data_IF_622540289418
#
_entry.id   IF_622540289418
#
_cell.length_a   1.000
_cell.length_b   1.000
_cell.length_c   1.000
_cell.angle_alpha   90.00
_cell.angle_beta   90.00
_cell.angle_gamma   90.00
#
_symmetry.space_group_name_H-M   'P 1'
#
loop_
_entity.id
_entity.type
_entity.pdbx_description
1 polymer ?
#
# COMPACT_ATOMS: atom_id res chain seq x y z
N UNK A 1 21.57 9.19 -7.99
CA UNK A 1 22.07 8.71 -6.70
C UNK A 1 22.72 7.39 -7.06
N UNK A 2 23.73 7.06 -6.01
CA UNK A 2 24.62 5.46 -6.40
C UNK A 2 24.18 4.83 -5.22
N UNK A 3 23.82 3.46 -5.41
CA UNK A 3 23.55 2.62 -4.29
C UNK A 3 24.76 1.30 -4.50
N UNK A 4 25.72 0.94 -3.51
CA UNK A 4 27.02 -0.13 -3.44
C UNK A 4 28.00 1.03 -4.37
N UNK A 5 28.41 -0.36 -5.19
CA UNK A 5 29.55 0.11 -6.26
C UNK A 5 28.67 0.58 -7.46
N UNK A 6 28.18 -0.68 -7.97
CA UNK A 6 27.96 0.11 -9.61
C UNK A 6 26.24 -0.02 -10.13
N UNK A 7 25.20 0.11 -9.23
CA UNK A 7 24.23 0.96 -9.02
C UNK A 7 23.56 1.98 -9.03
N UNK A 8 23.55 2.57 -9.99
CA UNK A 8 22.74 4.01 -10.18
C UNK A 8 21.29 4.10 -10.06
N UNK A 9 20.81 5.23 -9.59
CA UNK A 9 19.04 5.32 -9.47
C UNK A 9 19.33 6.26 -10.72
N UNK A 10 18.03 6.26 -11.50
CA UNK A 10 17.79 6.80 -13.15
C UNK A 10 16.23 7.29 -12.96
N UNK A 11 15.52 6.88 -11.95
CA UNK A 11 14.16 7.53 -11.52
C UNK A 11 13.62 8.62 -12.02
N UNK A 12 12.47 9.45 -11.49
CA UNK A 12 12.21 10.34 -11.29
C UNK A 12 11.02 10.66 -10.05
N UNK A 13 10.69 12.08 -10.02
CA UNK A 13 9.34 12.55 -9.09
C UNK A 13 8.17 13.14 -9.78
N UNK A 14 7.37 12.84 -9.47
CA UNK A 14 6.01 13.62 -9.83
C UNK A 14 5.58 14.41 -8.89
N UNK A 15 5.13 15.50 -8.87
CA UNK A 15 5.03 16.79 -8.32
C UNK A 15 3.83 17.21 -8.87
N UNK A 16 3.16 16.57 -10.00
CA UNK A 16 2.10 16.70 -11.09
C UNK A 16 0.44 16.22 -10.88
N UNK A 17 0.79 14.65 -10.41
CA UNK A 17 -0.10 14.20 -9.76
C UNK A 17 -0.45 14.15 -8.67
N UNK A 18 -2.24 14.30 -8.80
CA UNK A 18 -2.65 14.95 -7.37
C UNK A 18 -3.38 13.47 -6.87
N UNK A 19 -4.40 12.44 -7.55
CA UNK A 19 -4.21 11.08 -7.27
C UNK A 19 -3.47 10.08 -7.99
N UNK A 20 -2.60 9.26 -7.14
CA UNK A 20 -2.15 8.33 -7.38
C UNK A 20 -3.55 7.05 -7.38
N UNK A 21 -3.15 6.01 -8.95
CA UNK A 21 -4.14 5.12 -9.33
C UNK A 21 -6.13 6.22 -9.57
N UNK A 22 -5.70 7.28 -9.37
CA UNK A 22 -7.03 8.29 -9.37
C UNK A 22 -7.75 7.72 -8.52
N UNK A 23 -7.01 7.20 -7.23
CA UNK A 23 -7.87 6.87 -6.14
C UNK A 23 -7.43 7.81 -4.44
N UNK A 24 -5.41 7.97 -4.46
CA UNK A 24 -4.71 8.00 -3.31
C UNK A 24 -4.65 9.52 -3.66
N UNK A 25 -5.22 10.36 -2.60
CA UNK A 25 -4.42 11.78 -2.53
C UNK A 25 -2.78 11.93 -1.80
N UNK A 26 -2.21 12.73 -2.67
CA UNK A 26 -0.77 12.38 -3.16
C UNK A 26 -0.02 13.76 -3.11
N UNK A 27 -0.11 14.58 -1.83
CA UNK A 27 -0.11 15.97 -1.82
C UNK A 27 1.38 16.49 -2.17
N UNK A 28 2.27 15.30 -1.74
CA UNK A 28 3.96 15.29 -1.72
C UNK A 28 4.18 14.63 -2.94
N UNK A 29 3.30 14.39 -3.94
CA UNK A 29 4.13 13.79 -5.40
C UNK A 29 4.24 12.26 -5.20
N UNK A 30 4.89 11.82 -5.95
CA UNK A 30 4.81 10.14 -5.98
C UNK A 30 6.66 9.96 -6.45
N UNK A 31 6.97 9.06 -6.72
CA UNK A 31 8.91 8.80 -7.20
C UNK A 31 7.91 7.64 -8.22
N UNK A 32 8.66 7.12 -9.16
CA UNK A 32 8.98 6.24 -10.21
C UNK A 32 10.49 5.59 -9.91
N UNK A 33 10.92 4.71 -9.23
CA UNK A 33 12.35 4.47 -9.15
C UNK A 33 12.66 3.20 -10.66
N UNK A 34 13.61 3.25 -10.67
CA UNK A 34 14.27 2.75 -11.79
C UNK A 34 15.32 3.17 -11.50
N UNK A 35 16.63 1.74 -11.84
CA UNK A 35 17.53 1.36 -11.66
C UNK A 35 18.63 1.13 -12.94
N UNK A 36 19.99 1.48 -12.91
CA UNK A 36 20.80 0.97 -14.01
C UNK A 36 22.35 0.16 -12.64
N UNK A 37 22.07 -1.33 -13.69
CA UNK A 37 23.70 -2.08 -13.23
C UNK A 37 24.90 -2.33 -13.88
N UNK A 38 25.86 -1.17 -13.64
CA UNK A 38 26.65 -1.55 -14.33
C UNK A 38 28.03 -2.81 -14.08
N UNK A 39 27.88 -3.78 -15.10
CA UNK A 39 28.78 -4.80 -14.85
C UNK A 39 29.43 -4.92 -16.79
N UNK A 40 30.20 -6.63 -16.50
CA UNK A 40 30.18 -6.54 -17.82
C UNK A 40 29.18 -6.43 -18.68
N UNK A 41 27.95 -6.89 -18.39
CA UNK A 41 26.62 -6.72 -18.60
C UNK A 41 25.92 -5.71 -17.86
N UNK A 42 25.10 -4.66 -18.94
CA UNK A 42 24.76 -3.74 -18.52
C UNK A 42 22.95 -3.85 -18.16
N UNK A 43 22.78 -4.00 -17.04
CA UNK A 43 20.70 -4.09 -16.49
C UNK A 43 20.09 -2.82 -16.03
N UNK A 44 19.15 -2.76 -16.98
CA UNK A 44 18.52 -1.39 -16.44
C UNK A 44 16.63 -1.84 -16.06
N UNK A 45 16.80 -2.02 -14.77
CA UNK A 45 15.63 -2.29 -13.26
C UNK A 45 14.56 -1.54 -14.12
N UNK A 46 13.42 -1.66 -14.53
CA UNK A 46 11.79 -1.47 -14.55
C UNK A 46 12.36 -0.02 -15.53
N UNK A 47 10.76 0.51 -15.95
CA UNK A 47 10.90 2.43 -16.22
C UNK A 47 9.92 3.10 -15.58
N UNK A 48 9.24 4.17 -16.23
CA UNK A 48 8.59 5.36 -15.17
C UNK A 48 7.27 5.43 -16.29
N UNK A 49 6.47 6.05 -15.37
CA UNK A 49 5.40 6.37 -16.15
C UNK A 49 5.43 7.71 -17.45
N UNK A 50 4.23 7.22 -18.49
CA UNK A 50 4.34 7.82 -19.37
C UNK A 50 4.78 9.48 -19.53
N UNK A 51 4.46 10.28 -18.41
CA UNK A 51 4.89 11.30 -18.46
C UNK A 51 6.29 11.80 -18.58
N UNK A 52 7.11 10.81 -17.59
CA UNK A 52 8.09 10.93 -17.59
C UNK A 52 9.17 10.46 -18.49
N UNK A 53 8.84 10.00 -19.80
CA UNK A 53 9.94 9.04 -20.89
C UNK A 53 10.89 9.96 -21.15
N UNK A 54 10.80 11.17 -21.32
CA UNK A 54 12.05 11.89 -21.65
C UNK A 54 13.21 12.51 -20.68
N UNK A 55 12.83 12.43 -19.66
CA UNK A 55 13.16 12.42 -18.53
C UNK A 55 14.39 11.55 -17.89
N UNK A 56 13.33 10.52 -17.74
CA UNK A 56 13.59 8.78 -17.34
C UNK A 56 14.97 8.53 -18.59
N UNK A 57 14.35 8.54 -19.68
CA UNK A 57 15.57 7.98 -21.12
C UNK A 57 16.69 9.36 -20.79
N UNK A 58 16.47 10.31 -20.38
CA UNK A 58 18.00 10.60 -20.36
C UNK A 58 18.99 10.79 -19.20
N UNK A 59 17.79 10.60 -17.60
CA UNK A 59 18.87 9.61 -16.78
C UNK A 59 19.78 8.57 -16.54
N UNK A 60 18.86 7.74 -18.21
CA UNK A 60 19.55 6.26 -18.35
C UNK A 60 20.46 6.49 -19.09
N UNK A 61 20.76 7.22 -20.10
CA UNK A 61 21.38 7.80 -21.48
C UNK A 61 22.61 8.48 -20.58
N UNK A 62 22.33 9.29 -19.42
CA UNK A 62 23.19 9.93 -18.45
C UNK A 62 24.44 8.89 -18.00
N UNK A 63 23.72 7.25 -17.23
CA UNK A 63 24.70 6.29 -16.56
C UNK A 63 25.44 5.70 -17.82
N UNK A 64 24.82 5.28 -18.62
CA UNK A 64 24.79 4.63 -19.74
C UNK A 64 26.80 4.80 -20.08
N UNK A 65 26.47 6.63 -20.63
CA UNK A 65 27.57 6.97 -20.99
C UNK A 65 28.71 6.89 -22.22
N UNK A 66 27.35 6.36 -23.24
CA UNK A 66 27.82 5.68 -24.83
C UNK A 66 27.48 3.78 -24.21
N UNK A 67 27.79 3.98 -23.24
CA UNK A 67 27.59 2.12 -23.33
C UNK A 67 26.10 1.94 -23.81
N UNK A 68 26.12 0.75 -23.75
CA UNK A 68 24.46 0.24 -24.90
C UNK A 68 24.03 -1.36 -23.49
N UNK A 69 22.78 -0.80 -23.38
CA UNK A 69 22.43 -1.80 -22.21
C UNK A 69 22.03 -3.59 -22.91
N UNK A 70 22.27 -4.38 -22.03
CA UNK A 70 22.55 -5.71 -22.69
C UNK A 70 20.44 -6.27 -22.07
N UNK A 71 20.15 -5.57 -21.07
CA UNK A 71 18.85 -5.93 -19.84
C UNK A 71 18.25 -5.28 -19.89
N UNK A 72 16.95 -5.48 -20.00
CA UNK A 72 15.81 -4.87 -19.40
C UNK A 72 15.46 -5.65 -18.39
N UNK A 73 15.37 -5.28 -17.44
CA UNK A 73 14.56 -6.30 -16.40
C UNK A 73 13.43 -5.77 -16.29
N UNK A 74 12.48 -6.27 -16.09
CA UNK A 74 10.85 -5.84 -15.70
C UNK A 74 10.16 -6.99 -15.03
N UNK A 75 9.99 -6.50 -13.93
CA UNK A 75 9.30 -6.96 -12.44
C UNK A 75 8.03 -6.71 -12.37
N UNK A 76 7.27 -5.76 -12.75
CA UNK A 76 6.13 -5.25 -12.72
C UNK A 76 5.45 -4.75 -13.95
N UNK A 77 4.74 -4.62 -14.86
CA UNK A 77 3.40 -4.64 -15.89
C UNK A 77 2.77 -3.24 -15.46
N UNK A 78 2.71 -2.97 -14.37
CA UNK A 78 1.47 -1.83 -13.91
C UNK A 78 2.11 -0.03 -14.28
N UNK A 79 1.04 0.18 -15.11
CA UNK A 79 2.05 1.54 -17.28
C UNK A 79 3.16 2.46 -15.73
N UNK A 80 3.08 3.01 -14.58
CA UNK A 80 3.52 3.55 -13.38
C UNK A 80 5.30 3.57 -13.66
N UNK A 81 5.66 2.05 -13.91
CA UNK A 81 6.53 1.58 -14.24
C UNK A 81 7.02 0.80 -15.48
N UNK A 82 5.86 0.20 -16.24
CA UNK A 82 6.31 -0.32 -17.76
C UNK A 82 5.80 0.76 -18.87
N UNK A 83 5.12 1.86 -18.40
CA UNK A 83 4.69 2.37 -19.79
C UNK A 83 6.04 2.23 -20.92
N UNK A 84 7.02 2.86 -20.19
CA UNK A 84 8.28 3.43 -20.93
C UNK A 84 9.07 1.72 -21.68
N UNK A 85 8.44 0.66 -21.91
CA UNK A 85 9.23 -0.39 -22.33
C UNK A 85 9.53 -0.21 -23.98
N UNK A 86 8.44 0.00 -24.41
CA UNK A 86 8.54 0.22 -25.91
C UNK A 86 9.14 1.56 -26.29
N UNK A 87 9.44 2.28 -25.57
CA UNK A 87 9.87 3.69 -25.32
C UNK A 87 11.53 2.99 -25.57
N UNK A 88 11.65 2.64 -24.84
CA UNK A 88 13.34 2.15 -24.55
C UNK A 88 13.80 1.13 -25.55
N UNK A 89 13.08 0.35 -25.56
CA UNK A 89 13.31 -0.91 -26.89
C UNK A 89 13.62 -0.25 -28.31
N UNK A 90 12.82 1.37 -28.47
CA UNK A 90 13.51 1.81 -29.62
C UNK A 90 14.35 2.90 -29.18
N UNK A 91 14.91 3.04 -28.32
CA UNK A 91 15.98 3.45 -27.94
C UNK A 91 17.39 2.49 -27.88
N UNK A 92 17.03 1.59 -27.43
CA UNK A 92 18.09 0.79 -26.96
C UNK A 92 17.63 -0.78 -27.98
N UNK A 93 17.62 -0.73 -29.36
CA UNK A 93 16.94 -1.85 -30.22
C UNK A 93 17.84 -3.14 -30.13
N UNK A 94 18.98 -3.26 -29.36
CA UNK A 94 20.14 -4.42 -28.91
C UNK A 94 19.43 -5.39 -28.12
N UNK A 95 19.13 -4.36 -26.95
CA UNK A 95 19.00 -5.10 -25.73
C UNK A 95 17.75 -6.27 -25.68
N UNK A 96 17.61 -6.93 -24.40
CA UNK A 96 17.16 -8.65 -24.43
C UNK A 96 16.08 -7.58 -22.79
N UNK A 97 15.07 -8.38 -23.59
CA UNK A 97 13.95 -7.76 -22.25
C UNK A 97 13.89 -9.10 -21.47
N UNK A 98 13.97 -8.97 -19.79
CA UNK A 98 14.23 -10.24 -19.17
C UNK A 98 12.80 -10.62 -18.18
N UNK A 99 11.66 -11.35 -17.80
CA UNK A 99 11.12 -11.27 -18.14
C UNK A 99 10.24 -12.69 -17.54
N UNK A 100 9.39 -12.78 -16.80
CA UNK A 100 8.74 -14.51 -16.70
C UNK A 100 7.33 -14.25 -17.68
N UNK A 101 6.94 -15.40 -17.62
CA UNK A 101 5.79 -15.27 -18.60
C UNK A 101 4.19 -15.00 -18.55
N UNK A 102 4.15 -14.49 -16.97
CA UNK A 102 3.48 -13.80 -17.50
C UNK A 102 3.36 -12.59 -17.39
N UNK A 103 4.23 -11.63 -17.34
CA UNK A 103 4.83 -10.11 -17.04
C UNK A 103 4.96 -10.22 -19.35
N UNK A 104 5.56 -11.16 -20.16
CA UNK A 104 5.74 -10.82 -21.32
C UNK A 104 4.24 -11.23 -22.31
N UNK A 105 2.99 -12.08 -21.41
CA UNK A 105 1.91 -12.12 -21.71
C UNK A 105 0.79 -11.00 -21.43
N UNK A 106 1.22 -10.39 -20.18
CA UNK A 106 0.68 -9.09 -20.08
C UNK A 106 1.28 -8.09 -21.16
N UNK A 107 2.36 -7.50 -21.47
CA UNK A 107 3.73 -6.60 -22.42
C UNK A 107 2.99 -7.12 -23.78
N UNK A 108 2.52 -8.45 -24.19
CA UNK A 108 2.17 -8.26 -25.97
C UNK A 108 0.21 -7.61 -25.82
N UNK A 109 -0.52 -7.27 -24.83
CA UNK A 109 -1.33 -6.94 -24.58
C UNK A 109 -1.44 -4.95 -24.67
N UNK A 110 -0.39 -4.69 -23.54
CA UNK A 110 -0.16 -3.40 -24.14
C UNK A 110 0.50 -2.98 -24.77
N UNK A 111 1.49 -4.07 -25.52
CA UNK A 111 2.16 -3.07 -26.51
C UNK A 111 1.82 -3.72 -28.05
N UNK A 112 1.26 -3.70 -28.51
CA UNK A 112 0.54 -5.05 -29.21
C UNK A 112 1.29 -5.02 -30.68
N UNK A 113 2.08 -3.77 -30.62
CA UNK A 113 3.15 -3.68 -32.04
C UNK A 113 4.66 -3.53 -31.80
N UNK A 114 5.06 -3.91 -30.49
CA UNK A 114 6.22 -4.63 -30.05
C UNK A 114 6.65 -5.57 -30.64
N UNK A 115 7.73 -5.63 -31.20
CA UNK A 115 8.33 -6.72 -31.63
C UNK A 115 9.76 -6.98 -30.85
N UNK A 116 9.37 -8.32 -30.53
CA UNK A 116 10.93 -9.02 -29.22
C UNK A 116 11.19 -9.95 -29.64
N UNK A 117 11.06 -10.75 -30.66
CA UNK A 117 11.39 -11.91 -31.28
C UNK A 117 13.32 -11.85 -31.50
N UNK A 118 13.36 -12.73 -30.43
CA UNK A 118 14.95 -13.31 -30.40
C UNK A 118 15.22 -12.08 -29.16
N UNK A 119 14.70 -11.47 -28.62
CA UNK A 119 15.01 -10.32 -27.14
C UNK A 119 14.05 -11.14 -26.21
N UNK A 120 13.57 -12.05 -25.90
CA UNK A 120 12.74 -11.98 -24.80
C UNK A 120 14.01 -13.17 -24.09
N UNK A 121 14.30 -12.77 -22.79
CA UNK A 121 14.96 -13.90 -21.61
C UNK A 121 13.39 -14.27 -20.65
N UNK A 122 12.93 -15.54 -20.43
CA UNK A 122 11.85 -15.81 -19.76
C UNK A 122 12.67 -16.70 -18.88
N UNK A 123 12.47 -16.17 -17.45
CA UNK A 123 12.86 -16.60 -16.02
C UNK A 123 12.20 -17.06 -15.09
N UNK A 124 12.26 -18.20 -14.59
CA UNK A 124 11.53 -19.16 -13.62
C UNK A 124 11.69 -18.46 -11.96
N UNK A 125 11.31 -18.83 -10.89
CA UNK A 125 11.17 -18.32 -9.90
C UNK A 125 12.67 -19.28 -9.38
N UNK A 126 13.29 -18.70 -8.93
CA UNK A 126 14.85 -18.63 -8.46
C UNK A 126 15.83 -18.82 -9.15
N UNK A 127 15.01 -18.54 -10.47
CA UNK A 127 17.07 -18.16 -11.71
C UNK A 127 17.57 -17.18 -11.70
N UNK A 128 18.61 -17.43 -11.95
CA UNK A 128 19.74 -16.39 -11.72
C UNK A 128 20.01 -16.17 -13.39
N UNK A 129 20.60 -14.88 -13.24
CA UNK A 129 21.14 -13.93 -14.75
C UNK A 129 22.49 -13.50 -13.85
N UNK A 130 23.75 -13.85 -14.34
CA UNK A 130 24.89 -13.05 -13.87
C UNK A 130 25.04 -12.56 -15.37
N UNK A 131 25.67 -10.67 -15.02
CA UNK A 131 25.95 -9.71 -15.30
C UNK A 131 27.37 -9.55 -15.47
N UNK A 132 28.00 -10.65 -14.91
CA UNK A 132 29.73 -10.10 -14.73
C UNK A 132 30.23 -10.91 -13.13
N UNK A 133 30.19 -9.59 -12.15
CA UNK A 133 30.33 -9.88 -11.19
C UNK A 133 28.88 -9.63 -10.17
N UNK A 134 27.89 -9.12 -10.62
CA UNK A 134 26.91 -9.35 -10.52
C UNK A 134 26.07 -10.06 -10.89
N UNK A 135 25.38 -11.32 -9.81
CA UNK A 135 24.25 -12.03 -10.04
C UNK A 135 23.04 -11.68 -9.60
N UNK A 136 22.02 -11.77 -10.66
CA UNK A 136 20.90 -11.54 -10.10
C UNK A 136 19.92 -12.75 -9.90
N UNK A 137 19.15 -12.96 -8.68
CA UNK A 137 18.30 -13.83 -8.65
C UNK A 137 16.70 -13.66 -8.41
N UNK A 138 15.71 -14.13 -9.37
CA UNK A 138 14.41 -13.79 -9.35
C UNK A 138 13.30 -14.81 -8.49
N UNK A 139 12.40 -13.74 -7.62
CA UNK A 139 12.02 -14.37 -6.81
C UNK A 139 10.32 -13.85 -7.09
N UNK A 140 9.47 -14.88 -7.17
CA UNK A 140 8.37 -14.80 -7.86
C UNK A 140 7.15 -14.22 -6.52
N UNK A 141 6.35 -12.96 -7.05
CA UNK A 141 6.09 -12.58 -5.64
C UNK A 141 4.42 -12.40 -6.01
N UNK A 142 3.95 -13.35 -6.88
CA UNK A 142 2.21 -12.87 -7.67
C UNK A 142 0.97 -12.57 -6.28
N UNK A 143 0.43 -11.16 -6.59
CA UNK A 143 -0.33 -10.83 -6.54
C UNK A 143 0.23 -10.13 -5.55
N UNK A 144 1.30 -9.33 -5.29
CA UNK A 144 1.74 -8.31 -4.57
C UNK A 144 2.50 -7.48 -5.71
N UNK A 145 1.00 -6.79 -5.86
CA UNK A 145 -0.11 -6.93 -6.01
C UNK A 145 -0.56 -7.41 -7.18
N UNK A 146 -0.11 -7.45 -8.33
CA UNK A 146 0.01 -7.48 -9.66
C UNK A 146 -0.24 -9.42 -9.98
N UNK A 147 -0.55 -10.26 -10.74
CA UNK A 147 -0.10 -12.34 -10.91
C UNK A 147 1.13 -12.51 -11.20
N UNK A 148 1.81 -11.06 -12.04
CA UNK A 148 3.22 -11.29 -12.83
C UNK A 148 4.52 -10.26 -11.65
N UNK A 149 3.84 -10.04 -10.83
CA UNK A 149 5.36 -9.68 -9.93
C UNK A 149 6.43 -10.18 -9.53
N UNK A 150 7.33 -10.34 -9.82
CA UNK A 150 8.81 -10.34 -9.46
C UNK A 150 9.19 -9.62 -8.66
N UNK A 151 10.43 -9.59 -7.71
CA UNK A 151 11.39 -9.63 -7.17
C UNK A 151 12.77 -9.80 -7.47
N UNK A 152 13.98 -9.32 -7.26
CA UNK A 152 15.20 -9.53 -7.93
C UNK A 152 16.17 -8.95 -6.94
N UNK A 153 16.99 -9.83 -6.35
CA UNK A 153 18.45 -9.88 -5.38
C UNK A 153 19.45 -9.96 -6.53
N UNK A 154 20.37 -8.78 -5.95
CA UNK A 154 21.63 -9.02 -6.72
C UNK A 154 22.25 -9.79 -4.85
N UNK A 155 23.36 -10.64 -5.44
CA UNK A 155 23.66 -11.02 -4.27
C UNK A 155 25.13 -10.29 -3.83
N UNK A 156 25.50 -9.51 -5.06
CA UNK A 156 26.92 -8.64 -4.99
C UNK A 156 27.01 -7.64 -4.19
N UNK A 157 25.95 -6.75 -4.30
CA UNK A 157 25.61 -5.80 -3.59
C UNK A 157 24.53 -6.25 -2.31
N UNK A 158 24.05 -6.99 -2.41
CA UNK A 158 22.89 -7.44 -1.72
C UNK A 158 21.85 -6.65 -1.84
N UNK A 159 21.39 -6.44 -2.81
CA UNK A 159 20.08 -5.16 -2.77
C UNK A 159 19.16 -6.12 -3.10
N UNK A 160 17.70 -6.50 -2.96
CA UNK A 160 16.33 -6.10 -2.79
C UNK A 160 16.00 -5.37 -4.27
N UNK A 161 15.60 -5.72 -5.32
CA UNK A 161 14.86 -4.85 -5.74
C UNK A 161 13.67 -5.40 -5.61
N UNK A 162 12.32 -4.69 -5.14
CA UNK A 162 11.19 -4.95 -4.37
C UNK A 162 9.81 -4.77 -5.04
N UNK A 163 10.03 -4.83 -6.43
CA UNK A 163 9.07 -3.96 -7.22
C UNK A 163 8.23 -2.69 -6.43
N UNK A 164 6.64 -3.17 -6.21
CA UNK A 164 5.99 -2.27 -5.35
C UNK A 164 6.07 -2.84 -3.62
N UNK A 165 7.21 -3.64 -3.58
CA UNK A 165 6.99 -3.88 -1.77
C UNK A 165 7.51 -3.04 -1.49
N UNK A 166 7.41 -2.60 -0.32
CA UNK A 166 8.54 -1.71 0.27
C UNK A 166 8.14 -0.09 0.08
N UNK A 167 7.68 0.27 -0.68
CA UNK A 167 7.00 1.11 -1.13
C UNK A 167 6.66 2.33 -0.59
N UNK A 168 6.36 3.93 -0.51
CA UNK A 168 5.33 4.44 0.37
C UNK A 168 4.78 5.51 -0.83
N UNK A 169 4.06 6.50 -0.26
CA UNK A 169 3.61 7.59 -1.27
C UNK A 169 4.75 8.78 -0.78
N UNK A 170 4.70 9.89 -1.84
CA UNK A 170 5.24 10.59 -1.77
C UNK A 170 6.75 10.57 -2.86
N UNK A 171 7.33 11.83 -3.06
CA UNK A 171 8.22 12.32 -4.15
C UNK A 171 9.65 11.62 -3.09
N UNK A 172 10.94 11.59 -3.69
CA UNK A 172 11.64 11.34 -2.95
C UNK A 172 12.39 12.73 -2.48
N UNK A 173 12.27 14.09 -2.63
CA UNK A 173 12.77 15.59 -2.47
C UNK A 173 12.17 15.89 -1.29
N UNK A 174 10.96 15.09 -0.92
CA UNK A 174 10.31 15.69 0.35
C UNK A 174 10.13 15.05 1.48
N UNK A 175 10.65 15.51 2.53
CA UNK A 175 11.14 14.74 3.98
C UNK A 175 9.62 14.34 4.79
N UNK A 176 9.47 13.32 4.59
CA UNK A 176 8.26 12.66 5.26
C UNK A 176 8.55 11.01 6.43
N UNK A 177 8.15 10.96 7.12
CA UNK A 177 7.97 9.61 7.81
C UNK A 177 7.62 8.43 7.02
N UNK A 178 8.56 7.49 6.81
CA UNK A 178 8.36 6.42 6.02
C UNK A 178 6.69 5.47 6.86
N UNK A 179 6.82 5.45 7.76
CA UNK A 179 5.36 4.56 8.78
C UNK A 179 4.52 5.04 8.04
N UNK A 180 3.99 5.94 7.83
CA UNK A 180 2.69 6.70 7.51
C UNK A 180 2.19 6.31 6.30
N UNK A 181 2.89 6.73 5.62
CA UNK A 181 2.71 6.74 3.72
C UNK A 181 3.05 5.35 3.31
N UNK A 182 3.85 4.85 4.13
CA UNK A 182 4.30 3.28 3.35
C UNK A 182 3.39 2.47 3.79
N UNK A 183 2.51 2.98 5.30
CA UNK A 183 1.14 2.16 6.01
C UNK A 183 -0.03 2.42 4.54
N UNK A 184 0.02 3.14 4.58
CA UNK A 184 -1.29 3.85 3.63
C UNK A 184 -1.28 3.34 1.95
N UNK A 185 0.02 3.54 1.49
CA UNK A 185 0.27 2.83 0.08
C UNK A 185 0.29 1.26 0.12
N UNK A 186 0.74 0.51 1.75
CA UNK A 186 0.71 -0.47 1.76
C UNK A 186 -0.59 -1.28 2.00
N UNK A 187 -1.30 -0.85 2.60
CA UNK A 187 -2.88 -1.09 2.88
C UNK A 187 -4.19 -0.87 1.76
N UNK A 188 -3.46 0.50 1.26
CA UNK A 188 -4.42 1.15 0.02
C UNK A 188 -4.00 -0.13 -1.32
N UNK A 189 -2.83 -0.40 -1.74
CA UNK A 189 -2.32 -0.87 -2.40
C UNK A 189 -2.11 -2.50 -2.71
N UNK A 190 -1.10 -3.37 -1.59
CA UNK A 190 -1.35 -4.67 -1.51
C UNK A 190 -2.09 -5.26 0.20
N UNK A 191 -2.90 -4.50 0.95
CA UNK A 191 -3.62 -5.24 1.82
C UNK A 191 -4.47 -6.24 1.62
N UNK A 192 -4.97 -6.46 1.09
CA UNK A 192 -6.06 -7.50 0.56
C UNK A 192 -4.86 -8.97 0.59
N UNK A 193 -3.88 -8.72 -0.20
CA UNK A 193 -2.52 -10.17 -0.28
C UNK A 193 -1.30 -10.08 0.80
N UNK A 194 -2.03 -10.15 2.06
CA UNK A 194 -1.31 -10.15 2.94
C UNK A 194 -0.74 -11.94 3.28
N UNK A 195 -1.31 -12.97 3.07
CA UNK A 195 -0.82 -14.44 3.00
C UNK A 195 0.06 -14.47 2.01
N UNK A 196 0.23 -13.84 0.74
CA UNK A 196 1.15 -13.55 -0.38
C UNK A 196 2.36 -13.19 0.00
N UNK A 197 2.07 -12.03 0.58
CA UNK A 197 3.15 -10.81 1.19
C UNK A 197 4.18 -11.99 2.39
N UNK A 198 3.56 -12.65 3.36
CA UNK A 198 3.67 -13.48 3.86
C UNK A 198 4.40 -14.28 4.07
N UNK A 199 4.26 -15.12 2.65
CA UNK A 199 5.18 -15.76 1.75
C UNK A 199 6.31 -15.55 1.16
N UNK A 200 6.60 -14.25 0.57
CA UNK A 200 7.51 -12.97 -0.50
C UNK A 200 8.68 -13.11 1.25
N UNK A 201 8.04 -12.59 2.01
CA UNK A 201 9.13 -12.47 3.45
C UNK A 201 9.63 -13.49 3.77
N UNK A 202 8.52 -14.75 3.99
CA UNK A 202 9.52 -16.14 4.46
C UNK A 202 10.87 -16.17 3.32
N UNK A 203 10.55 -16.04 1.78
CA UNK A 203 11.04 -16.32 0.77
C UNK A 203 12.28 -15.95 0.88
N UNK A 204 12.58 -14.15 0.62
CA UNK A 204 13.52 -12.82 1.53
C UNK A 204 13.82 -13.18 2.78
N UNK A 205 13.67 -14.19 3.89
CA UNK A 205 14.56 -13.86 4.90
C UNK A 205 15.81 -15.30 4.57
N UNK A 206 15.49 -15.82 3.22
CA UNK A 206 16.52 -16.87 2.82
C UNK A 206 17.94 -15.82 2.55
N UNK A 207 17.58 -14.81 2.18
CA UNK A 207 18.89 -13.58 1.63
C UNK A 207 19.68 -12.81 2.35
N UNK A 208 20.54 -12.72 1.92
CA UNK A 208 21.38 -11.78 2.88
C UNK A 208 21.10 -10.35 2.46
N UNK A 209 19.73 -9.59 2.70
CA UNK A 209 19.89 -8.66 1.85
C UNK A 209 19.91 -7.21 3.06
N UNK A 210 20.52 -6.32 2.75
CA UNK A 210 21.56 -4.72 3.08
C UNK A 210 20.54 -3.37 2.63
N UNK A 211 20.33 -4.07 1.58
CA UNK A 211 19.49 -2.67 0.95
C UNK A 211 18.06 -3.29 0.34
N UNK A 212 17.40 -1.97 0.30
CA UNK A 212 15.99 -3.21 -0.15
C UNK A 212 15.73 -1.38 -1.64
N UNK A 213 15.37 -1.78 -2.82
CA UNK A 213 15.14 -0.62 -3.73
C UNK A 213 13.49 -1.01 -4.49
N UNK A 214 12.25 -0.40 -3.39
CA UNK A 214 11.41 -0.23 -4.24
C UNK A 214 11.04 0.54 -5.12
N UNK A 215 9.85 0.61 -6.26
CA UNK A 215 9.63 0.97 -7.46
C UNK A 215 8.82 2.26 -6.70
N UNK A 216 8.69 2.64 -5.73
CA UNK A 216 8.24 3.79 -5.28
C UNK A 216 8.94 4.36 -3.80
N UNK A 217 9.32 5.48 -3.52
CA UNK A 217 9.59 5.99 -1.90
C UNK A 217 11.14 5.79 -2.69
N UNK A 218 11.61 6.05 -1.08
CA UNK A 218 13.25 5.92 -0.46
C UNK A 218 13.96 4.18 -0.89
N UNK A 219 14.98 4.45 -0.89
CA UNK A 219 16.30 3.39 -1.02
C UNK A 219 16.11 3.09 0.56
N UNK A 220 16.04 1.81 1.23
CA UNK A 220 15.78 1.66 2.62
C UNK A 220 17.27 0.66 2.79
N UNK A 221 18.13 1.81 2.99
CA UNK A 221 19.14 0.93 3.76
C UNK A 221 20.00 0.53 4.84
N UNK A 222 18.99 1.19 6.14
CA UNK A 222 19.44 1.69 7.01
C UNK A 222 17.90 0.72 8.22
N UNK A 223 18.26 0.06 9.52
CA UNK A 223 17.40 -0.33 9.94
C UNK A 223 15.85 -1.12 9.40
N UNK A 224 16.68 -2.19 8.35
CA UNK A 224 15.59 -3.39 7.35
C UNK A 224 14.90 -3.85 8.39
N UNK A 225 15.35 -4.29 9.81
CA UNK A 225 14.99 -5.01 10.90
C UNK A 225 13.02 -4.40 11.11
N UNK A 226 13.21 -3.03 10.85
CA UNK A 226 12.10 -2.43 11.29
C UNK A 226 11.12 -2.05 10.38
N UNK A 227 11.49 -1.99 8.55
CA UNK A 227 10.74 -2.02 7.23
C UNK A 227 10.21 -3.40 7.30
N UNK A 228 10.76 -4.41 7.41
CA UNK A 228 10.61 -5.65 7.61
C UNK A 228 9.20 -6.05 8.42
N UNK A 229 9.74 -5.55 10.53
CA UNK A 229 8.44 -5.61 10.96
C UNK A 229 7.39 -4.92 10.87
N UNK A 230 7.17 -3.95 10.52
CA UNK A 230 6.19 -3.55 10.05
C UNK A 230 5.15 -4.18 8.65
N UNK A 231 6.09 -4.63 7.68
CA UNK A 231 5.43 -5.18 6.50
C UNK A 231 4.66 -6.68 6.77
N UNK A 232 5.63 -7.29 8.21
CA UNK A 232 5.16 -8.85 8.82
C UNK A 232 3.72 -8.31 9.74
N UNK A 233 3.53 -7.36 10.40
CA UNK A 233 2.33 -6.97 11.30
C UNK A 233 1.43 -6.40 10.28
N UNK A 234 1.24 -5.60 9.05
CA UNK A 234 0.62 -5.31 8.35
C UNK A 234 -0.06 -6.97 7.68
N UNK A 235 1.10 -7.40 6.60
CA UNK A 235 0.55 -8.57 6.03
C UNK A 235 -0.15 -9.84 6.52
N UNK A 236 0.25 -9.94 8.29
CA UNK A 236 -0.52 -10.39 9.34
C UNK A 236 -1.77 -10.12 10.13
N UNK A 237 -1.82 -9.10 9.53
CA UNK A 237 -3.30 -8.15 10.50
C UNK A 237 -3.14 -7.96 11.77
N UNK A 238 -2.22 -8.11 11.92
CA UNK A 238 -1.94 -7.74 13.78
C UNK A 238 -2.19 -6.01 14.21
N UNK A 239 -2.54 -5.89 15.30
CA UNK A 239 -2.35 -4.34 15.76
C UNK A 239 -1.06 -4.12 15.88
N UNK A 240 -0.71 -3.18 15.69
CA UNK A 240 0.27 -2.20 15.26
C UNK A 240 0.75 -1.49 16.42
N UNK A 241 0.28 -0.82 16.64
CA UNK A 241 0.32 0.37 18.16
C UNK A 241 -1.16 0.32 18.65
N UNK A 242 -1.28 0.65 19.84
CA UNK A 242 -2.91 0.83 21.11
C UNK A 242 -3.14 2.18 20.66
N UNK A 243 -4.86 1.81 20.32
CA UNK A 243 -5.06 2.95 20.19
C UNK A 243 -6.67 2.32 19.65
N UNK A 244 -7.68 3.92 19.31
CA UNK A 244 -9.37 3.58 19.34
C UNK A 244 -9.37 4.08 17.45
N UNK A 245 -9.95 4.12 16.83
CA UNK A 245 -10.48 5.16 15.40
C UNK A 245 -12.11 4.96 15.79
N UNK A 246 -12.09 6.10 15.42
CA UNK A 246 -14.51 6.19 15.32
C UNK A 246 -14.25 7.11 14.66
N UNK A 247 -14.68 6.15 13.18
CA UNK A 247 -15.64 6.55 12.25
C UNK A 247 -16.61 6.85 12.16
N UNK A 248 -17.20 8.15 11.69
CA UNK A 248 -18.13 8.34 11.87
C UNK A 248 -18.71 9.09 10.45
N UNK A 249 -20.32 9.35 10.72
CA UNK A 249 -21.05 10.06 9.61
C UNK A 249 -22.14 10.93 10.09
N UNK A 250 -22.26 12.39 9.80
CA UNK A 250 -23.58 12.73 10.64
C UNK A 250 -23.99 13.93 9.55
N UNK A 251 -25.40 13.46 9.43
CA UNK A 251 -26.03 14.76 9.14
C UNK A 251 -26.40 16.27 8.99
N UNK A 252 -26.73 15.78 10.55
CA UNK A 252 -27.45 17.28 11.41
C UNK A 252 -26.77 17.49 13.09
N UNK A 253 -25.58 16.73 12.74
CA UNK A 253 -24.33 17.00 14.43
C UNK A 253 -24.75 15.99 15.03
N UNK A 254 -26.24 15.43 15.54
CA UNK A 254 -26.17 14.66 16.89
C UNK A 254 -25.13 13.71 16.97
N UNK A 255 -24.81 12.49 15.79
CA UNK A 255 -24.00 11.30 15.67
C UNK A 255 -22.48 12.29 16.10
N UNK A 256 -22.09 13.09 15.71
CA UNK A 256 -21.24 13.69 16.13
C UNK A 256 -20.88 14.29 17.16
N UNK A 257 -22.14 14.59 17.89
CA UNK A 257 -21.90 14.71 19.27
C UNK A 257 -21.66 13.68 20.05
N UNK A 258 -22.30 12.61 19.72
CA UNK A 258 -21.91 11.59 20.44
C UNK A 258 -20.63 11.19 20.07
N UNK A 259 -20.07 11.08 18.79
CA UNK A 259 -18.89 10.41 19.01
C UNK A 259 -17.16 11.89 19.91
N UNK A 260 -18.02 12.81 20.09
CA UNK A 260 -17.26 13.68 20.60
C UNK A 260 -17.16 13.63 21.71
N UNK A 261 -18.83 13.27 22.61
CA UNK A 261 -18.46 12.66 23.49
C UNK A 261 -17.88 11.52 24.20
N UNK A 262 -17.40 9.87 23.58
CA UNK A 262 -16.75 8.96 23.37
C UNK A 262 -15.23 9.51 23.40
N UNK A 263 -14.85 10.28 22.39
CA UNK A 263 -13.35 10.53 22.32
C UNK A 263 -12.99 11.63 23.41
N UNK A 264 -13.63 12.01 24.03
CA UNK A 264 -13.24 12.18 25.36
C UNK A 264 -13.30 12.03 26.73
N UNK A 265 -14.52 10.35 26.64
CA UNK A 265 -14.04 9.90 27.98
C UNK A 265 -13.55 8.70 27.65
N UNK A 266 -12.81 8.95 26.22
CA UNK A 266 -11.44 7.34 26.08
C UNK A 266 -10.50 8.03 26.31
N UNK A 267 -10.13 9.85 25.73
CA UNK A 267 -8.70 10.80 26.77
C UNK A 267 -8.91 10.48 27.88
N UNK A 268 -10.03 10.44 29.19
CA UNK A 268 -10.12 10.98 30.40
C UNK A 268 -9.67 9.42 31.03
N UNK A 269 -9.84 7.99 30.52
CA UNK A 269 -9.98 6.96 30.93
C UNK A 269 -8.24 6.76 30.70
N UNK A 270 -7.38 7.66 29.71
CA UNK A 270 -6.09 7.59 29.30
C UNK A 270 -5.98 6.48 28.24
N UNK A 271 -6.70 6.22 27.35
CA UNK A 271 -6.71 5.96 25.92
C UNK A 271 -5.30 5.89 24.95
N UNK A 272 -4.48 5.25 25.08
CA UNK A 272 -2.86 5.74 24.54
C UNK A 272 -3.69 6.63 23.17
N UNK A 273 -4.22 6.41 22.43
CA UNK A 273 -4.51 7.24 20.91
C UNK A 273 -6.25 6.94 20.71
N UNK A 274 -7.06 7.92 20.70
CA UNK A 274 -8.37 8.33 19.62
C UNK A 274 -7.68 8.56 18.44
N UNK A 275 -7.79 8.24 17.50
CA UNK A 275 -8.38 8.97 16.09
C UNK A 275 -9.44 8.65 15.54
N UNK A 276 -10.19 10.47 15.00
CA UNK A 276 -12.02 10.70 14.68
C UNK A 276 -11.56 10.84 13.63
N UNK A 277 -12.34 10.73 12.68
CA UNK A 277 -12.24 10.35 11.33
C UNK A 277 -14.40 11.13 10.63
N UNK A 278 -14.40 12.07 10.32
CA UNK A 278 -15.81 12.22 9.47
C UNK A 278 -15.34 11.84 8.14
N UNK A 279 -16.08 10.45 7.51
CA UNK A 279 -15.90 9.96 6.67
C UNK A 279 -16.22 10.75 5.16
N UNK A 280 -17.44 12.04 5.55
CA UNK A 280 -17.76 12.84 4.14
C UNK A 280 -16.96 13.76 4.26
N UNK A 281 -15.47 14.17 4.47
CA UNK A 281 -14.92 15.19 4.77
C UNK A 281 -13.34 14.66 4.85
N UNK A 282 -12.71 14.05 5.46
CA UNK A 282 -11.54 13.30 5.63
C UNK A 282 -11.05 12.29 5.17
N UNK A 283 -9.94 12.44 4.76
CA UNK A 283 -9.32 11.16 3.85
C UNK A 283 -9.87 9.88 4.17
N UNK A 284 -10.32 8.88 3.31
CA UNK A 284 -10.84 7.60 3.58
C UNK A 284 -10.08 6.76 3.42
N UNK A 285 -8.95 7.03 2.53
CA UNK A 285 -7.30 6.46 2.98
C UNK A 285 -6.74 6.16 4.43
N UNK A 286 -6.81 7.51 4.69
CA UNK A 286 -6.16 7.81 6.28
C UNK A 286 -7.01 7.05 7.17
N UNK A 287 -8.21 7.24 7.00
CA UNK A 287 -9.08 6.41 8.13
C UNK A 287 -9.25 5.64 7.85
N UNK A 288 -8.87 4.43 6.79
CA UNK A 288 -8.89 2.61 6.65
C UNK A 288 -7.15 2.32 7.27
N UNK A 289 -6.54 3.28 6.99
CA UNK A 289 -5.19 2.61 7.00
C UNK A 289 -4.98 3.15 8.82
N UNK A 290 -5.70 3.81 9.49
CA UNK A 290 -5.72 3.73 10.79
C UNK A 290 -6.26 2.85 11.80
N UNK A 291 -7.72 2.17 11.16
CA UNK A 291 -8.36 1.15 11.07
C UNK A 291 -7.65 0.25 11.35
N UNK A 292 -6.81 -0.22 10.40
CA UNK A 292 -5.87 -1.36 10.33
C UNK A 292 -4.64 -1.21 11.46
N UNK A 293 -4.02 0.27 11.67
CA UNK A 293 -3.16 0.32 12.52
C UNK A 293 -3.66 -0.10 14.25
N UNK A 294 -4.70 0.28 14.56
CA UNK A 294 -5.20 0.17 15.74
C UNK A 294 -6.08 -0.97 16.06
N UNK A 295 -6.05 -1.74 17.20
CA UNK A 295 -7.39 -3.02 17.46
C UNK A 295 -8.47 -2.90 17.70
N UNK A 296 -9.03 -1.81 17.58
CA UNK A 296 -10.59 -1.04 18.19
C UNK A 296 -10.94 -0.06 17.03
N UNK A 297 -12.13 -0.50 17.01
CA UNK A 297 -12.63 0.46 16.05
C UNK A 297 -13.75 0.82 16.24
N UNK A 298 -14.91 1.87 16.19
CA UNK A 298 -16.07 2.45 16.88
C UNK A 298 -16.61 2.77 15.48
N UNK A 299 -17.69 2.13 14.89
CA UNK A 299 -18.67 3.10 13.75
C UNK A 299 -19.68 3.35 14.22
N UNK A 300 -19.86 4.94 13.61
CA UNK A 300 -20.92 5.81 14.31
C UNK A 300 -22.00 6.26 13.05
N UNK A 301 -22.89 5.57 12.65
CA UNK A 301 -23.56 6.32 11.63
C UNK A 301 -25.25 6.65 11.84
N UNK A 302 -25.98 7.28 10.99
CA UNK A 302 -27.27 7.45 10.68
C UNK A 302 -28.09 6.17 9.97
N UNK A 303 -28.96 5.62 10.43
CA UNK A 303 -29.55 4.82 9.86
C UNK A 303 -30.32 5.77 8.35
N UNK A 304 -30.29 5.62 6.83
CA UNK A 304 -30.00 6.53 6.00
C UNK A 304 -30.82 5.22 4.69
N UNK A 305 -32.15 5.71 4.30
CA UNK A 305 -33.05 5.21 3.71
C UNK A 305 -32.89 3.21 3.79
N UNK A 306 -33.27 3.21 4.98
CA UNK A 306 -33.65 1.67 5.38
C UNK A 306 -32.17 1.33 5.71
N UNK A 307 -30.98 1.98 5.19
CA UNK A 307 -29.37 1.15 5.14
C UNK A 307 -28.66 2.17 6.10
N UNK A 308 -27.23 2.23 5.74
CA UNK A 308 -26.33 2.70 6.71
C UNK A 308 -25.98 4.22 5.62
N UNK A 309 -25.53 5.13 6.23
CA UNK A 309 -24.84 6.33 5.03
C UNK A 309 -24.36 6.40 4.09
N UNK A 310 -23.93 6.52 3.04
CA UNK A 310 -23.32 6.03 1.99
C UNK A 310 -21.56 6.03 2.32
N UNK A 311 -21.20 6.76 2.93
CA UNK A 311 -19.91 7.37 3.44
C UNK A 311 -19.34 5.97 4.20
N UNK A 312 -20.55 5.53 4.94
CA UNK A 312 -20.17 4.72 5.90
C UNK A 312 -19.88 3.71 5.11
N UNK A 313 -20.74 3.22 4.38
CA UNK A 313 -21.03 1.89 3.23
C UNK A 313 -19.48 1.51 2.57
N UNK A 314 -19.04 2.90 1.76
CA UNK A 314 -17.73 3.00 1.23
C UNK A 314 -16.44 2.43 2.10
N UNK A 315 -16.28 3.49 3.16
CA UNK A 315 -15.57 2.79 4.22
C UNK A 315 -15.78 1.49 4.68
N UNK A 316 -16.41 0.76 5.04
CA UNK A 316 -16.67 -0.56 5.45
C UNK A 316 -16.34 -1.28 4.25
N UNK A 317 -16.76 -1.25 2.98
CA UNK A 317 -16.42 -2.28 1.89
C UNK A 317 -14.65 -1.60 1.63
N UNK A 318 -14.44 -0.83 1.87
CA UNK A 318 -12.30 -0.80 2.07
C UNK A 318 -11.71 -1.16 2.80
N UNK A 319 -12.09 -1.51 4.25
CA UNK A 319 -11.99 -2.52 5.20
C UNK A 319 -12.22 -3.65 4.42
N UNK A 320 -13.61 -4.09 4.32
CA UNK A 320 -13.67 -5.59 4.10
C UNK A 320 -13.07 -6.41 2.86
N UNK A 321 -12.74 -5.65 2.06
CA UNK A 321 -12.08 -5.94 0.73
C UNK A 321 -10.64 -6.02 0.76
N UNK A 322 -10.01 -5.28 1.77
CA UNK A 322 -8.84 -6.15 2.36
C UNK A 322 -8.88 -6.73 3.41
N UNK A 323 -9.46 -7.64 3.53
CA UNK A 323 -9.92 -8.76 4.77
C UNK A 323 -9.39 -8.22 5.86
N UNK A 324 -10.18 -6.87 6.29
CA UNK A 324 -10.17 -6.73 7.76
C UNK A 324 -10.88 -7.61 9.01
N UNK A 325 -9.78 -8.14 9.42
CA UNK A 325 -9.93 -8.65 10.77
C UNK A 325 -9.04 -8.65 12.00
N UNK A 326 -9.39 -9.77 12.92
CA UNK A 326 -8.93 -9.69 14.31
C UNK A 326 -9.21 -8.31 15.12
N UNK A 327 -9.93 -7.65 14.80
CA UNK A 327 -10.69 -6.52 15.99
C UNK A 327 -11.73 -6.28 16.32
N UNK A 328 -11.72 -5.67 17.58
CA UNK A 328 -12.56 -5.18 18.45
C UNK A 328 -13.78 -4.05 17.83
N UNK A 329 -14.55 -4.52 17.40
CA UNK A 329 -15.79 -2.88 17.01
C UNK A 329 -16.38 -2.99 17.83
N UNK A 330 -17.03 -1.66 18.21
CA UNK A 330 -18.01 -0.72 19.01
C UNK A 330 -18.99 0.00 17.76
N UNK A 331 -20.31 0.17 18.20
CA UNK A 331 -21.23 0.29 17.05
C UNK A 331 -22.29 1.50 17.86
N UNK A 332 -21.91 2.79 17.31
CA UNK A 332 -22.99 3.89 17.77
C UNK A 332 -24.20 4.11 16.30
N UNK A 333 -25.64 4.20 16.20
CA UNK A 333 -26.51 4.19 15.64
C UNK A 333 -27.25 5.24 16.10
N UNK A 334 -27.90 5.94 15.11
CA UNK A 334 -28.72 7.46 15.22
C UNK A 334 -29.95 6.89 14.03
N UNK A 335 -31.04 7.41 14.37
CA UNK A 335 -32.36 7.18 14.13
C UNK A 335 -33.96 7.44 14.40
N UNK A 336 -34.28 8.73 14.20
CA UNK A 336 -35.80 8.52 14.56
C UNK A 336 -36.96 8.02 14.32
N UNK A 337 -37.36 6.82 13.99
CA UNK A 337 -38.32 6.14 14.03
C UNK A 337 -38.14 4.81 13.56
N UNK A 338 -36.77 4.32 13.04
CA UNK A 338 -36.56 2.71 12.69
C UNK A 338 -35.48 2.94 12.29
N UNK A 339 -34.19 2.64 13.32
CA UNK A 339 -32.92 2.64 13.31
C UNK A 339 -32.58 1.27 13.22
N UNK A 340 -31.85 1.27 12.43
CA UNK A 340 -31.50 0.02 11.73
C UNK A 340 -29.41 -0.30 11.60
N UNK A 341 -28.96 0.93 11.60
CA UNK A 341 -27.80 1.29 11.26
C UNK A 341 -27.01 0.28 11.45
N UNK A 342 -26.92 -0.04 12.76
CA UNK A 342 -26.28 -1.29 14.20
C UNK A 342 -26.45 -2.36 12.97
N UNK A 343 -27.71 -3.14 13.05
CA UNK A 343 -27.59 -4.36 12.34
C UNK A 343 -26.68 -4.50 10.78
N UNK A 344 -27.24 -3.13 10.27
CA UNK A 344 -26.80 -3.12 8.66
C UNK A 344 -24.82 -3.76 8.76
N UNK A 345 -24.52 -2.55 9.87
CA UNK A 345 -22.80 -2.35 9.77
C UNK A 345 -22.46 -3.90 10.17
N UNK A 346 -23.17 -4.54 11.30
CA UNK A 346 -22.88 -5.52 11.54
C UNK A 346 -22.93 -6.68 10.02
N UNK A 347 -23.51 -6.87 9.36
CA UNK A 347 -23.75 -7.69 8.29
C UNK A 347 -22.72 -7.57 7.19
N UNK A 348 -22.79 -6.14 7.51
CA UNK A 348 -21.37 -6.05 6.48
C UNK A 348 -20.01 -6.78 6.57
N UNK A 349 -19.66 -7.13 8.01
CA UNK A 349 -18.49 -7.57 8.37
C UNK A 349 -18.94 -9.08 8.20
N UNK A 350 -19.95 -9.66 8.30
CA UNK A 350 -20.16 -11.24 8.25
C UNK A 350 -18.96 -12.51 7.85
N UNK A 351 -18.18 -11.91 6.54
CA UNK A 351 -17.33 -12.54 6.03
C UNK A 351 -15.74 -12.00 6.50
N UNK A 352 -16.00 -11.03 7.64
CA UNK A 352 -14.20 -11.12 8.11
C UNK A 352 -14.13 -11.96 9.44
N UNK A 353 -12.78 -12.36 9.37
CA UNK A 353 -12.55 -13.03 10.53
C UNK A 353 -12.26 -12.36 11.82
N UNK A 354 -13.00 -13.11 12.69
CA UNK A 354 -12.37 -13.08 14.81
C UNK A 354 -12.32 -11.27 14.31
N UNK A 355 -13.82 -10.98 14.33
CA UNK A 355 -14.20 -9.55 14.60
C UNK A 355 -14.91 -9.73 16.03
N UNK A 356 -14.41 -9.08 17.32
CA UNK A 356 -15.13 -9.23 17.85
C UNK A 356 -16.32 -7.68 18.44
N UNK A 357 -17.78 -7.92 18.47
CA UNK A 357 -17.95 -6.70 18.85
C UNK A 357 -18.50 -6.70 20.51
N UNK A 358 -18.26 -5.41 20.66
CA UNK A 358 -18.47 -4.66 22.25
C UNK A 358 -19.86 -5.13 22.78
N UNK A 359 -19.92 -5.69 23.99
CA UNK A 359 -21.42 -5.81 23.99
C UNK A 359 -22.33 -4.86 24.52
N UNK A 360 -21.78 -3.49 24.28
CA UNK A 360 -22.72 -2.39 24.49
C UNK A 360 -22.74 -1.38 23.29
N UNK A 361 -23.99 -0.83 22.19
CA UNK A 361 -24.14 -0.83 21.13
C UNK A 361 -25.42 0.67 21.96
N UNK A 362 -24.70 1.50 21.36
CA UNK A 362 -25.21 2.52 21.74
C UNK A 362 -26.71 3.25 20.38
N UNK A 363 -27.49 3.26 21.35
CA UNK A 363 -28.96 3.80 20.16
C UNK A 363 -29.26 5.09 20.36
N UNK A 364 -28.86 6.12 19.68
CA UNK A 364 -29.63 7.46 19.60
C UNK A 364 -30.47 7.28 18.77
N UNK A 365 -31.84 8.11 19.46
CA UNK A 365 -33.39 8.62 19.32
C UNK A 365 -33.46 9.98 18.73
N UNK A 366 -32.81 10.47 17.05
CA UNK A 366 -32.65 11.83 16.69
C UNK A 366 -31.62 13.08 17.34
N UNK A 367 -31.47 12.80 18.48
CA UNK A 367 -30.86 13.10 19.58
C UNK A 367 -30.32 12.73 20.95
N UNK A 368 -28.80 12.95 21.62
CA UNK A 368 -28.76 12.53 22.94
C UNK A 368 -29.05 12.39 23.66
N UNK A 369 -29.51 11.52 24.39
CA UNK A 369 -30.57 11.24 25.91
C UNK A 369 -29.33 11.11 26.89
N UNK A 370 -29.78 11.71 28.29
CA UNK A 370 -28.71 10.95 29.54
C UNK A 370 -28.63 9.85 29.68
N UNK A 371 -29.67 8.64 29.07
CA UNK A 371 -29.30 7.33 28.88
C UNK A 371 -27.84 7.05 27.98
N UNK A 372 -28.19 7.57 26.70
CA UNK A 372 -27.11 7.43 25.93
C UNK A 372 -25.79 7.86 26.69
N UNK A 373 -25.38 9.21 27.15
CA UNK A 373 -24.15 9.47 27.86
C UNK A 373 -23.68 8.14 28.63
N UNK A 374 -24.57 7.52 29.45
CA UNK A 374 -24.80 6.21 30.19
C UNK A 374 -23.60 5.06 29.17
N UNK A 375 -24.67 5.11 28.13
CA UNK A 375 -24.48 3.77 27.40
C UNK A 375 -22.87 4.52 26.64
N UNK A 376 -22.83 5.09 26.38
CA UNK A 376 -20.91 6.19 25.72
C UNK A 376 -19.67 5.53 26.88
N UNK A 377 -20.09 5.95 28.03
CA UNK A 377 -19.19 5.84 29.27
C UNK A 377 -19.07 4.09 29.32
N UNK A 378 -20.07 3.02 29.63
CA UNK A 378 -19.83 1.86 29.28
C UNK A 378 -18.87 1.45 28.18
N UNK A 379 -19.14 2.03 26.89
CA UNK A 379 -18.56 1.68 25.82
C UNK A 379 -16.86 2.33 26.30
N UNK A 380 -17.08 3.07 26.67
CA UNK A 380 -15.17 3.69 26.71
C UNK A 380 -14.62 2.91 28.06
N UNK A 381 -15.44 2.38 28.66
CA UNK A 381 -14.84 1.12 29.51
C UNK A 381 -14.63 -0.02 29.09
N UNK A 382 -15.52 -0.54 28.11
CA UNK A 382 -15.10 -1.69 27.56
C UNK A 382 -13.94 -1.40 26.05
N UNK A 383 -13.81 -0.32 25.93
CA UNK A 383 -12.90 0.07 24.75
C UNK A 383 -11.39 0.11 25.96
N UNK A 384 -11.19 0.72 26.91
CA UNK A 384 -10.15 0.55 27.57
C UNK A 384 -9.44 -0.54 28.24
N UNK A 385 -10.14 -1.43 27.93
CA UNK A 385 -9.84 -2.93 28.44
C UNK A 385 -9.25 -3.37 27.67
#
# INVERSE_FOLDING_TARGET
MKIGNDIYYVGVNDHQVDLFEGQYEVPNGMSYNSYVIKDEKIAVMDTVDANFTEEWLGNVAKVLDGAKPDYLVVQHMEPDHAANIENFMKAYPDTTVVANTKTFTMMENFFRGMELEGKKLVVANGESLTLGKHVLTFVFAPMVHWPEVMVTYDSTDKVLFSADGFGKFGALDVEEDWDCEARRYYIGIVGKYGAQVQKLLKAAATLDIQTICPLHGPILTENLAHYIEKYDIWSSYKVESEGVVIAYSSVYGNTKKAVEVLAQKLEEKGCPKVSVFDLARDDMAEAVEEAFRYGKLVLATITYNADIFPFMKTYIDHLTERNYQNRTIGLIENGSWAPNAAKVMKAEFEKSKNITWLDTTVKIMSSLSEENIKELDQMAEELCK
#
